data_IF_207188747424
#
_entry.id   IF_207188747424
#
_cell.length_a   1.000
_cell.length_b   1.000
_cell.length_c   1.000
_cell.angle_alpha   90.00
_cell.angle_beta   90.00
_cell.angle_gamma   90.00
#
_symmetry.space_group_name_H-M   'P 1'
#
loop_
_entity.id
_entity.type
_entity.pdbx_description
1 polymer ?
#
# COMPACT_ATOMS: atom_id res chain seq x y z
N UNK A 1 7.72 -35.33 29.30
CA UNK A 1 7.78 -37.43 29.91
C UNK A 1 7.47 -37.96 29.12
N UNK A 2 8.95 -38.81 28.69
CA UNK A 2 8.33 -40.55 27.81
C UNK A 2 8.71 -39.57 26.08
N UNK A 3 9.93 -39.70 25.83
CA UNK A 3 10.58 -40.93 24.63
C UNK A 3 10.03 -41.14 23.47
N UNK A 4 11.00 -40.55 22.65
CA UNK A 4 11.68 -41.64 22.02
C UNK A 4 11.55 -43.04 20.69
N UNK A 5 11.91 -42.97 19.49
CA UNK A 5 12.00 -43.69 18.54
C UNK A 5 11.15 -44.45 17.58
N UNK A 6 11.18 -44.55 16.50
CA UNK A 6 11.56 -45.54 15.37
C UNK A 6 12.04 -44.90 13.86
N UNK A 7 13.67 -45.54 13.81
CA UNK A 7 13.77 -46.71 12.63
C UNK A 7 13.34 -46.35 11.59
N UNK A 8 14.16 -46.22 10.71
CA UNK A 8 15.17 -46.37 9.66
C UNK A 8 15.34 -47.14 8.13
N UNK A 9 15.66 -46.13 7.32
CA UNK A 9 16.76 -47.29 6.25
C UNK A 9 16.68 -46.19 4.87
N UNK A 10 17.76 -45.93 4.87
CA UNK A 10 18.70 -46.58 3.93
C UNK A 10 18.60 -46.61 2.35
N UNK A 11 18.99 -45.88 1.62
CA UNK A 11 19.86 -46.32 0.45
C UNK A 11 19.75 -44.94 -0.20
N UNK A 12 20.54 -44.36 -1.15
CA UNK A 12 21.84 -44.85 -1.91
C UNK A 12 22.77 -43.82 -2.28
N UNK A 13 24.20 -43.92 -2.18
CA UNK A 13 25.00 -43.68 -2.97
C UNK A 13 25.58 -42.10 -3.58
N UNK A 14 26.76 -41.08 -3.18
CA UNK A 14 27.97 -41.45 -3.62
C UNK A 14 27.97 -40.54 -4.30
N UNK A 15 29.15 -39.44 -4.99
CA UNK A 15 30.17 -39.32 -4.64
C UNK A 15 30.57 -37.54 -4.81
N UNK A 16 31.91 -36.92 -4.11
CA UNK A 16 33.42 -37.17 -3.83
C UNK A 16 33.63 -36.54 -2.70
N UNK A 17 34.71 -37.61 -2.47
CA UNK A 17 36.16 -37.08 -2.11
C UNK A 17 36.82 -35.84 -1.87
N UNK A 18 37.24 -35.38 -0.75
CA UNK A 18 37.79 -35.39 -0.31
C UNK A 18 39.17 -35.51 -1.14
N UNK A 19 40.80 -34.90 -0.97
CA UNK A 19 41.15 -34.94 0.25
C UNK A 19 42.06 -33.27 1.06
N UNK A 20 42.00 -33.06 1.94
CA UNK A 20 43.51 -34.21 2.77
C UNK A 20 43.72 -33.46 4.10
N UNK A 21 43.66 -33.57 5.35
CA UNK A 21 44.36 -34.16 6.28
C UNK A 21 45.93 -33.76 6.92
N UNK A 22 45.21 -32.91 8.23
CA UNK A 22 46.41 -32.89 9.53
C UNK A 22 46.00 -34.04 10.40
N UNK A 23 46.19 -34.61 11.25
CA UNK A 23 47.07 -34.22 12.01
C UNK A 23 48.14 -34.85 12.97
N UNK A 24 49.18 -34.91 13.70
CA UNK A 24 49.79 -35.32 14.71
C UNK A 24 51.05 -36.22 15.08
N UNK A 25 52.03 -35.66 15.67
CA UNK A 25 52.35 -36.32 16.71
C UNK A 25 53.89 -37.13 16.27
N UNK A 26 55.27 -36.79 16.93
CA UNK A 26 55.66 -37.45 17.95
C UNK A 26 57.12 -36.92 18.29
N UNK A 27 57.43 -37.04 19.66
CA UNK A 27 58.48 -36.44 20.59
C UNK A 27 59.36 -37.61 20.46
N UNK A 28 61.15 -37.88 20.05
CA UNK A 28 62.09 -38.41 20.70
C UNK A 28 62.86 -37.56 19.68
N UNK A 29 64.09 -37.70 19.96
CA UNK A 29 64.95 -37.56 21.89
C UNK A 29 66.31 -37.74 21.05
N UNK A 30 67.08 -36.95 22.53
CA UNK A 30 68.48 -37.44 22.62
C UNK A 30 69.63 -37.48 21.69
N UNK A 31 70.49 -36.35 21.71
CA UNK A 31 72.27 -36.72 22.41
C UNK A 31 72.45 -36.37 20.49
N UNK A 32 73.60 -35.20 20.75
CA UNK A 32 74.89 -34.88 20.57
C UNK A 32 75.33 -33.69 20.96
N UNK A 33 75.97 -34.30 22.13
CA UNK A 33 77.01 -33.33 22.59
C UNK A 33 78.64 -33.59 21.60
N UNK A 34 79.09 -32.11 21.05
CA UNK A 34 80.02 -32.07 20.91
C UNK A 34 80.74 -30.76 20.92
N UNK A 35 81.37 -30.10 21.42
CA UNK A 35 82.34 -28.97 21.55
C UNK A 35 82.40 -28.31 20.51
N UNK A 36 82.64 -26.52 20.51
CA UNK A 36 83.79 -26.11 20.02
C UNK A 36 83.65 -24.81 20.89
N UNK A 37 83.95 -24.39 21.59
CA UNK A 37 84.72 -23.29 22.38
C UNK A 37 85.39 -22.57 21.33
N UNK A 38 85.01 -21.52 20.82
CA UNK A 38 85.60 -20.53 19.98
C UNK A 38 85.27 -18.89 20.35
N UNK A 39 85.82 -17.82 21.39
CA UNK A 39 85.93 -17.28 22.05
C UNK A 39 84.95 -16.46 20.80
N UNK A 40 83.90 -15.04 20.73
CA UNK A 40 83.99 -14.06 20.03
C UNK A 40 82.83 -12.95 20.59
N UNK A 41 82.82 -13.02 22.08
CA UNK A 41 82.31 -12.25 22.70
C UNK A 41 81.28 -10.33 22.66
N UNK A 42 82.56 -10.12 21.84
CA UNK A 42 82.27 -8.80 20.90
C UNK A 42 81.29 -8.72 19.72
N UNK A 43 81.07 -9.95 19.08
CA UNK A 43 80.11 -9.59 17.90
C UNK A 43 78.78 -9.93 18.17
N UNK A 44 78.28 -10.71 19.74
CA UNK A 44 76.88 -11.53 19.81
C UNK A 44 76.15 -9.51 20.49
N UNK A 45 76.76 -8.92 21.26
CA UNK A 45 76.54 -7.84 21.88
C UNK A 45 75.96 -6.68 20.57
N UNK A 46 76.66 -6.39 19.50
CA UNK A 46 76.29 -5.56 18.66
C UNK A 46 75.60 -6.34 17.87
N UNK A 47 75.09 -7.21 17.77
CA UNK A 47 73.94 -8.21 16.83
C UNK A 47 72.39 -8.13 18.13
N UNK A 48 72.35 -7.83 19.01
CA UNK A 48 71.66 -7.96 19.78
C UNK A 48 70.76 -6.12 20.05
N UNK A 49 72.04 -5.17 19.75
CA UNK A 49 71.66 -3.98 19.99
C UNK A 49 71.00 -3.75 18.52
N UNK A 50 71.72 -3.89 17.33
CA UNK A 50 70.77 -3.44 16.17
C UNK A 50 69.67 -4.71 16.13
N UNK A 51 68.92 -5.85 16.54
CA UNK A 51 67.99 -6.41 16.51
C UNK A 51 66.62 -5.21 17.46
N UNK A 52 67.62 -5.14 18.69
CA UNK A 52 66.41 -4.10 19.10
C UNK A 52 66.15 -2.65 18.53
N UNK A 53 66.67 -2.10 17.98
CA UNK A 53 66.54 -0.70 17.07
C UNK A 53 65.45 -0.84 16.14
N UNK A 54 65.63 -2.31 15.31
CA UNK A 54 64.63 -2.37 14.38
C UNK A 54 63.12 -2.48 14.52
N UNK A 55 63.34 -3.06 16.10
CA UNK A 55 62.27 -3.78 16.84
C UNK A 55 61.19 -2.21 16.85
N UNK A 56 61.70 -1.13 17.24
CA UNK A 56 61.26 0.05 17.41
C UNK A 56 60.40 0.81 16.71
N UNK A 57 60.58 0.50 15.29
CA UNK A 57 59.82 1.03 14.04
C UNK A 57 58.58 0.13 13.62
N UNK A 58 58.37 -0.59 14.29
CA UNK A 58 56.89 -1.22 13.62
C UNK A 58 55.60 -0.02 13.17
N UNK A 59 55.25 0.05 12.56
CA UNK A 59 53.65 1.56 12.28
C UNK A 59 52.71 1.05 12.93
N UNK A 60 52.35 2.11 13.50
CA UNK A 60 51.10 2.03 14.29
C UNK A 60 50.45 1.83 13.30
N UNK A 61 49.05 0.57 13.51
CA UNK A 61 47.93 0.26 12.79
C UNK A 61 46.89 1.26 12.70
N UNK A 62 47.15 2.11 11.54
CA UNK A 62 46.25 3.26 11.21
C UNK A 62 44.94 3.15 11.14
N UNK A 63 43.81 3.93 11.79
CA UNK A 63 42.88 3.94 11.73
C UNK A 63 41.55 2.85 10.87
N UNK A 64 40.73 1.65 11.42
CA UNK A 64 40.33 0.82 10.68
C UNK A 64 39.18 1.73 10.23
N UNK A 65 38.58 2.05 8.89
CA UNK A 65 37.60 2.98 8.57
C UNK A 65 36.45 1.68 8.92
N UNK A 66 35.93 2.06 10.23
CA UNK A 66 34.88 1.00 9.93
C UNK A 66 33.50 1.75 9.33
N UNK A 67 33.03 1.02 7.81
CA UNK A 67 32.26 1.05 7.27
C UNK A 67 31.24 0.34 7.89
N UNK A 68 30.17 0.88 8.50
CA UNK A 68 28.66 0.49 8.74
C UNK A 68 27.67 0.26 8.18
N UNK A 69 27.88 -1.16 8.02
CA UNK A 69 26.73 -1.25 6.57
C UNK A 69 25.22 -1.26 7.30
N UNK A 70 23.63 -0.93 7.02
CA UNK A 70 22.56 -0.79 7.52
C UNK A 70 22.01 -1.36 8.49
N UNK A 71 22.97 -3.25 8.09
CA UNK A 71 22.63 -4.21 8.54
C UNK A 71 23.14 -4.51 9.92
N UNK A 72 23.91 -3.39 10.08
CA UNK A 72 24.81 -3.47 11.59
C UNK A 72 24.25 -2.27 12.36
N UNK A 73 23.14 -1.52 11.77
CA UNK A 73 22.87 -0.07 12.67
C UNK A 73 22.11 -0.66 14.07
N UNK A 74 22.35 -0.26 15.37
CA UNK A 74 21.22 -0.43 16.33
C UNK A 74 20.29 0.04 16.06
N UNK A 75 18.80 -0.85 16.97
CA UNK A 75 17.81 -1.14 16.28
C UNK A 75 16.80 0.84 16.07
N UNK A 76 17.35 1.59 16.90
CA UNK A 76 17.15 2.86 17.45
C UNK A 76 17.31 3.59 15.74
N UNK A 77 18.73 3.06 15.03
CA UNK A 77 18.68 3.81 13.74
C UNK A 77 18.10 3.24 12.58
N UNK A 78 17.52 2.09 12.78
CA UNK A 78 17.12 1.18 12.31
C UNK A 78 15.52 1.94 11.31
N UNK A 79 15.24 2.08 9.71
CA UNK A 79 13.92 2.72 9.68
C UNK A 79 13.18 1.31 9.71
N UNK A 80 11.66 2.23 10.50
CA UNK A 80 10.43 1.80 9.98
C UNK A 80 10.61 1.08 8.90
N UNK A 81 10.18 -0.84 9.05
CA UNK A 81 10.20 -1.56 7.77
C UNK A 81 8.98 -1.68 7.12
N UNK A 82 8.64 -0.77 6.02
CA UNK A 82 7.68 -0.02 5.50
C UNK A 82 7.66 -1.24 4.41
N UNK A 83 6.20 -2.33 4.89
CA UNK A 83 5.89 -3.42 3.73
C UNK A 83 5.67 -3.15 2.93
N UNK A 84 5.65 -3.76 1.63
CA UNK A 84 6.29 -3.81 0.46
C UNK A 84 4.87 -2.67 0.01
N UNK A 85 4.30 -1.98 -1.07
CA UNK A 85 3.19 -1.57 -1.35
C UNK A 85 2.60 -2.61 -2.83
N UNK A 86 3.60 -3.60 -2.94
CA UNK A 86 3.47 -4.46 -3.95
C UNK A 86 1.81 -5.94 -3.96
N UNK A 87 2.17 -5.32 -2.02
CA UNK A 87 1.00 -5.92 -1.67
C UNK A 87 -0.02 -4.88 -0.73
N UNK A 88 -0.64 -3.70 -1.79
CA UNK A 88 -1.73 -2.13 -0.57
C UNK A 88 -2.81 -3.57 -0.66
N UNK A 89 -3.51 -3.65 0.60
CA UNK A 89 -4.57 -4.53 1.10
C UNK A 89 -5.37 -3.30 0.65
N UNK A 90 -6.05 -3.79 -0.21
CA UNK A 90 -7.24 -2.48 -0.53
C UNK A 90 -8.65 -2.75 -0.21
N UNK A 91 -8.91 -3.86 0.56
CA UNK A 91 -9.59 -3.95 1.03
C UNK A 91 -10.24 -3.63 2.49
N UNK A 92 -8.96 -2.93 2.95
CA UNK A 92 -9.44 -2.01 3.86
C UNK A 92 -9.62 -0.62 3.64
N UNK A 93 -9.63 -0.40 2.04
CA UNK A 93 -10.42 0.63 1.43
C UNK A 93 -12.04 0.50 0.81
N UNK A 94 -12.43 -0.99 0.82
CA UNK A 94 -13.61 -1.12 0.61
C UNK A 94 -14.34 -0.82 1.61
N UNK A 95 -15.04 0.33 1.98
CA UNK A 95 -15.96 1.04 2.81
C UNK A 95 -17.39 0.27 1.64
N UNK A 96 -18.42 0.07 2.65
CA UNK A 96 -19.20 -0.93 2.31
C UNK A 96 -20.27 0.10 1.33
N UNK A 97 -20.25 -0.22 -0.05
CA UNK A 97 -20.45 0.85 -1.08
C UNK A 97 -22.06 -0.03 -1.69
N UNK A 98 -22.92 0.59 -0.79
CA UNK A 98 -24.32 0.98 -0.68
C UNK A 98 -24.35 1.44 -1.90
N UNK A 99 -24.49 0.75 -3.16
CA UNK A 99 -24.70 1.91 -4.59
C UNK A 99 -25.65 2.18 -4.39
N UNK A 100 -25.52 3.37 -3.77
CA UNK A 100 -26.69 4.46 -3.22
C UNK A 100 -27.63 5.31 -4.85
N UNK A 101 -28.90 5.00 -4.46
CA UNK A 101 -29.92 5.12 -5.81
C UNK A 101 -29.92 6.53 -5.26
N UNK A 102 -30.00 7.32 -3.83
CA UNK A 102 -30.46 8.47 -3.65
C UNK A 102 -29.94 9.91 -4.08
N UNK A 103 -30.57 10.53 -4.65
CA UNK A 103 -30.99 11.69 -5.01
C UNK A 103 -29.43 12.53 -3.99
N UNK A 104 -28.64 13.18 -4.89
CA UNK A 104 -27.93 14.24 -4.01
C UNK A 104 -27.96 15.57 -4.34
N UNK A 105 -27.56 16.57 -3.87
CA UNK A 105 -27.03 17.96 -4.28
C UNK A 105 -26.48 17.89 -5.51
N UNK A 106 -26.83 18.93 -6.46
CA UNK A 106 -26.78 19.10 -7.80
C UNK A 106 -27.21 18.05 -8.90
N UNK A 107 -27.67 17.13 -8.48
CA UNK A 107 -28.58 15.95 -9.35
C UNK A 107 -29.61 16.82 -10.36
N UNK A 108 -29.54 16.31 -11.29
CA UNK A 108 -30.71 16.48 -12.16
C UNK A 108 -31.57 15.22 -12.43
N UNK A 109 -32.59 15.19 -11.89
CA UNK A 109 -33.90 14.67 -11.64
C UNK A 109 -35.25 15.06 -13.38
N UNK A 110 -35.52 13.84 -13.99
CA UNK A 110 -36.70 14.03 -15.19
C UNK A 110 -38.10 13.96 -14.16
N UNK A 111 -38.51 14.91 -13.81
CA UNK A 111 -40.27 14.91 -13.70
C UNK A 111 -40.82 15.16 -14.22
N UNK A 112 -41.73 14.10 -14.24
CA UNK A 112 -43.10 14.04 -14.92
C UNK A 112 -44.02 13.58 -13.65
N UNK A 113 -45.71 14.59 -14.03
CA UNK A 113 -46.36 15.31 -13.57
C UNK A 113 -47.67 15.02 -14.40
N UNK A 114 -48.75 13.55 -14.40
CA UNK A 114 -49.54 13.41 -15.05
C UNK A 114 -50.61 13.34 -14.10
N UNK A 115 -52.22 13.91 -14.54
CA UNK A 115 -53.33 14.49 -13.91
C UNK A 115 -53.96 13.36 -13.97
N UNK A 116 -53.71 12.74 -15.43
CA UNK A 116 -54.82 11.58 -16.03
C UNK A 116 -56.12 12.21 -16.97
N UNK A 117 -55.79 13.51 -17.08
CA UNK A 117 -56.64 14.88 -18.05
C UNK A 117 -55.37 14.71 -19.36
N UNK A 118 -54.17 14.64 -19.56
CA UNK A 118 -53.59 14.50 -20.44
C UNK A 118 -53.58 13.69 -21.49
N UNK A 119 -53.92 14.28 -22.94
CA UNK A 119 -53.86 13.17 -23.95
C UNK A 119 -52.28 12.35 -24.48
N UNK A 120 -52.29 10.97 -24.61
CA UNK A 120 -51.46 10.38 -24.14
C UNK A 120 -50.37 10.95 -25.54
N UNK A 121 -49.16 10.77 -24.62
CA UNK A 121 -47.95 11.31 -25.57
C UNK A 121 -47.30 12.74 -25.84
N UNK A 122 -48.16 13.77 -24.78
CA UNK A 122 -48.08 15.30 -24.12
C UNK A 122 -47.10 15.21 -23.27
N UNK A 123 -46.99 14.50 -22.15
CA UNK A 123 -46.33 14.26 -21.13
C UNK A 123 -44.76 14.41 -21.41
N UNK A 124 -44.66 15.50 -21.10
CA UNK A 124 -42.93 15.62 -21.33
C UNK A 124 -42.07 15.70 -20.23
N UNK A 125 -41.01 15.09 -19.95
CA UNK A 125 -40.03 14.95 -19.01
C UNK A 125 -39.55 16.34 -18.62
N UNK A 126 -39.54 16.66 -17.25
CA UNK A 126 -38.82 18.37 -16.85
C UNK A 126 -37.55 17.80 -16.25
N UNK A 127 -36.68 18.56 -17.06
CA UNK A 127 -35.68 18.29 -16.03
C UNK A 127 -35.11 19.49 -14.95
N UNK A 128 -35.19 18.60 -13.61
CA UNK A 128 -35.08 19.51 -12.63
C UNK A 128 -33.98 19.56 -11.96
N UNK A 129 -32.87 20.70 -11.78
CA UNK A 129 -31.86 20.66 -10.66
C UNK A 129 -31.81 20.69 -9.49
N UNK A 130 -31.19 19.54 -8.43
CA UNK A 130 -31.58 19.97 -6.82
C UNK A 130 -29.91 20.72 -6.81
N UNK A 131 -30.60 21.87 -6.13
CA UNK A 131 -29.61 22.96 -5.63
C UNK A 131 -28.72 22.36 -3.84
N UNK A 132 -28.03 23.26 -4.08
CA UNK A 132 -27.01 22.45 -2.80
C UNK A 132 -27.88 22.37 -1.52
N UNK A 133 -28.82 23.39 -1.26
CA UNK A 133 -29.88 23.24 -0.14
C UNK A 133 -30.45 21.53 -0.10
N UNK A 134 -30.10 20.95 -1.29
CA UNK A 134 -31.21 19.40 -1.66
C UNK A 134 -32.68 19.82 -2.05
N UNK A 135 -32.94 21.00 -2.10
CA UNK A 135 -33.96 21.20 -2.66
C UNK A 135 -34.30 21.61 -4.31
N UNK A 136 -35.27 20.45 -4.82
CA UNK A 136 -35.47 21.11 -6.12
C UNK A 136 -36.82 22.23 -6.75
N UNK A 137 -36.74 22.80 -7.33
CA UNK A 137 -37.34 23.74 -7.81
C UNK A 137 -38.58 23.22 -8.67
N UNK A 138 -39.44 22.72 -9.03
CA UNK A 138 -40.59 21.84 -10.03
C UNK A 138 -41.69 23.11 -10.01
N UNK A 139 -41.88 23.02 -11.34
CA UNK A 139 -42.91 24.11 -12.07
C UNK A 139 -44.17 23.58 -11.58
N UNK A 140 -44.67 24.20 -11.53
CA UNK A 140 -46.25 24.37 -10.90
C UNK A 140 -46.22 24.36 -8.78
N UNK A 141 -45.53 22.97 -9.27
CA UNK A 141 -45.13 22.77 -7.47
C UNK A 141 -44.51 23.98 -6.65
N UNK A 142 -43.36 24.07 -7.01
CA UNK A 142 -42.70 25.00 -6.32
C UNK A 142 -41.38 24.28 -5.27
N UNK A 143 -41.19 24.52 -4.25
CA UNK A 143 -39.84 24.03 -4.15
C UNK A 143 -40.15 22.91 -3.08
N UNK A 144 -39.40 21.71 -3.15
CA UNK A 144 -39.58 20.57 -2.92
C UNK A 144 -38.02 19.97 -2.25
N UNK A 145 -37.76 19.41 -1.18
CA UNK A 145 -36.72 18.85 -0.50
C UNK A 145 -36.43 17.51 -1.15
N UNK A 146 -35.54 17.10 -1.87
CA UNK A 146 -35.53 15.56 -2.24
C UNK A 146 -34.28 15.21 -2.37
N UNK A 147 -33.24 15.71 -1.66
CA UNK A 147 -32.09 15.17 -1.64
C UNK A 147 -31.70 14.24 -0.15
N UNK A 148 -31.16 12.83 -0.65
CA UNK A 148 -31.01 11.70 0.20
C UNK A 148 -32.02 10.84 0.03
N UNK A 149 -33.49 10.91 -0.76
CA UNK A 149 -34.31 9.93 -0.78
C UNK A 149 -34.11 9.45 -2.44
N UNK A 150 -34.43 8.00 -2.02
CA UNK A 150 -35.01 7.20 -3.56
C UNK A 150 -35.46 8.19 -4.63
N UNK A 151 -35.57 7.52 -6.16
CA UNK A 151 -36.13 8.55 -6.91
C UNK A 151 -37.52 8.35 -6.53
N UNK A 152 -38.21 7.02 -6.02
CA UNK A 152 -39.57 6.29 -5.97
C UNK A 152 -40.04 6.80 -4.55
N UNK A 153 -39.33 7.62 -3.70
CA UNK A 153 -39.66 8.89 -2.26
C UNK A 153 -39.61 9.84 -2.73
N UNK A 154 -39.06 10.47 -3.96
CA UNK A 154 -39.07 11.73 -3.97
C UNK A 154 -40.53 11.73 -5.04
N UNK A 155 -40.73 10.90 -5.52
CA UNK A 155 -42.22 10.56 -6.53
C UNK A 155 -43.28 11.10 -5.21
N UNK A 156 -43.47 9.96 -4.66
CA UNK A 156 -44.36 10.45 -3.37
C UNK A 156 -44.41 11.91 -2.90
N UNK A 157 -43.34 12.12 -2.24
CA UNK A 157 -42.55 13.84 -1.77
C UNK A 157 -43.28 14.49 -2.91
N UNK A 158 -43.42 14.58 -4.06
CA UNK A 158 -43.55 15.90 -4.60
C UNK A 158 -44.95 15.63 -4.76
N UNK A 159 -45.95 14.39 -5.12
CA UNK A 159 -47.25 13.80 -5.04
C UNK A 159 -48.38 14.84 -4.24
N UNK A 160 -47.30 14.43 -2.55
CA UNK A 160 -47.73 15.27 -1.27
C UNK A 160 -47.98 16.41 -1.53
N UNK A 161 -47.22 17.23 -1.47
CA UNK A 161 -46.83 18.77 -1.96
C UNK A 161 -47.44 19.36 -3.14
N UNK A 162 -47.56 18.63 -4.03
CA UNK A 162 -48.52 19.23 -5.40
C UNK A 162 -50.10 18.76 -4.59
N UNK A 163 -50.53 18.11 -3.51
CA UNK A 163 -52.08 18.01 -3.06
C UNK A 163 -52.08 18.85 -2.39
N UNK A 164 -50.78 18.65 -0.99
CA UNK A 164 -51.15 20.03 -0.17
C UNK A 164 -50.83 21.32 -0.74
N UNK A 165 -50.57 21.72 -1.29
CA UNK A 165 -50.35 23.01 -1.92
C UNK A 165 -51.87 23.40 -2.95
N UNK A 166 -52.70 21.87 -3.00
CA UNK A 166 -54.41 22.18 -4.27
C UNK A 166 -54.45 22.52 -5.60
N UNK A 167 -52.83 21.97 -5.99
CA UNK A 167 -52.82 21.95 -7.47
C UNK A 167 -53.33 20.72 -7.89
N UNK A 168 -53.50 19.62 -7.26
CA UNK A 168 -53.67 18.10 -8.04
C UNK A 168 -54.41 17.79 -6.98
N UNK A 169 -55.38 16.46 -7.67
CA UNK A 169 -56.02 16.24 -6.57
C UNK A 169 -55.56 14.63 -6.16
N UNK A 170 -55.12 13.96 -7.35
CA UNK A 170 -54.74 13.03 -7.62
C UNK A 170 -53.65 12.63 -8.39
N UNK A 171 -52.15 13.41 -8.51
CA UNK A 171 -51.07 13.36 -9.88
C UNK A 171 -50.60 11.70 -9.55
N UNK A 172 -50.63 11.42 -11.01
CA UNK A 172 -49.19 10.60 -10.82
C UNK A 172 -47.92 11.01 -11.28
N UNK A 173 -47.08 10.89 -10.47
CA UNK A 173 -45.82 11.63 -10.59
C UNK A 173 -44.74 10.43 -10.64
N UNK A 174 -43.70 10.31 -11.60
CA UNK A 174 -42.87 9.70 -12.11
C UNK A 174 -41.34 10.33 -11.86
N UNK A 175 -40.02 10.31 -11.24
CA UNK A 175 -39.07 10.57 -11.57
C UNK A 175 -37.74 9.60 -11.61
N UNK A 176 -37.29 9.94 -12.43
CA UNK A 176 -36.31 9.76 -12.94
C UNK A 176 -34.60 10.23 -13.09
N UNK A 177 -33.30 9.04 -12.60
CA UNK A 177 -32.74 9.98 -12.27
C UNK A 177 -32.04 10.36 -13.94
N UNK A 178 -31.78 11.55 -14.60
CA UNK A 178 -31.11 12.23 -15.81
C UNK A 178 -29.53 12.18 -15.74
N UNK A 179 -29.09 12.59 -14.93
CA UNK A 179 -27.85 13.05 -14.73
C UNK A 179 -27.22 13.18 -13.11
N UNK A 180 -26.08 12.53 -12.50
CA UNK A 180 -25.77 12.31 -11.62
C UNK A 180 -24.61 13.06 -11.38
N UNK A 181 -24.48 14.34 -10.25
CA UNK A 181 -23.51 15.01 -10.03
C UNK A 181 -21.82 14.26 -9.96
N UNK A 182 -20.77 14.65 -10.48
CA UNK A 182 -19.55 14.57 -10.13
C UNK A 182 -18.85 15.10 -9.91
N UNK A 183 -17.72 14.77 -9.34
CA UNK A 183 -16.37 15.29 -8.45
C UNK A 183 -15.43 14.90 -9.81
N UNK A 184 -14.55 15.73 -9.47
CA UNK A 184 -13.35 15.78 -10.65
C UNK A 184 -12.37 15.42 -9.89
N UNK A 185 -11.91 14.36 -9.62
CA UNK A 185 -10.63 14.02 -8.86
C UNK A 185 -9.12 13.84 -9.49
N UNK A 186 -7.85 14.58 -8.89
CA UNK A 186 -6.92 14.55 -9.49
C UNK A 186 -5.84 13.51 -8.79
N UNK A 187 -5.36 12.41 -9.83
CA UNK A 187 -4.94 11.32 -9.20
C UNK A 187 -3.52 11.47 -10.57
N UNK A 188 -2.23 11.02 -8.74
CA UNK A 188 -0.94 11.39 -9.89
C UNK A 188 -0.10 10.19 -8.78
N UNK A 189 1.05 10.23 -9.52
CA UNK A 189 2.12 8.79 -8.94
C UNK A 189 2.03 7.55 -9.64
N UNK A 190 2.45 6.38 -8.62
CA UNK A 190 2.31 4.91 -9.43
C UNK A 190 1.36 4.36 -9.79
N UNK A 191 0.19 5.03 -10.34
CA UNK A 191 -1.06 4.18 -10.86
C UNK A 191 -0.63 4.24 -12.55
N UNK A 192 -1.95 2.97 -13.16
CA UNK A 192 -1.28 3.47 -14.45
C UNK A 192 -1.58 4.27 -15.13
N UNK A 193 -3.09 4.99 -14.80
CA UNK A 193 -3.42 6.20 -15.58
C UNK A 193 -3.71 7.67 -15.04
N UNK A 194 -2.60 8.28 -14.34
CA UNK A 194 -2.56 9.71 -14.23
C UNK A 194 -3.85 10.49 -14.79
N UNK A 195 -4.09 11.50 -13.86
CA UNK A 195 -5.03 12.31 -14.59
C UNK A 195 -6.14 12.65 -13.77
N UNK A 196 -6.98 13.68 -14.13
CA UNK A 196 -7.93 13.88 -13.29
C UNK A 196 -9.23 13.04 -14.12
N UNK A 197 -10.06 12.42 -12.99
CA UNK A 197 -10.95 11.34 -13.17
C UNK A 197 -12.12 11.74 -12.48
N UNK A 198 -13.42 11.58 -13.05
CA UNK A 198 -14.32 12.01 -12.92
C UNK A 198 -15.74 10.89 -12.07
N UNK A 199 -15.68 10.74 -10.63
CA UNK A 199 -16.26 9.91 -10.12
C UNK A 199 -17.82 10.43 -10.14
N UNK A 200 -18.96 10.05 -9.84
CA UNK A 200 -20.00 10.63 -9.30
C UNK A 200 -19.90 10.58 -7.46
N UNK A 201 -21.08 11.68 -7.08
CA UNK A 201 -20.82 12.54 -5.80
C UNK A 201 -20.70 11.54 -4.90
N UNK A 202 -21.79 10.57 -4.94
CA UNK A 202 -22.18 9.93 -3.94
C UNK A 202 -21.12 8.46 -3.95
N UNK A 203 -20.51 8.33 -4.49
CA UNK A 203 -19.27 7.13 -4.71
C UNK A 203 -17.45 7.67 -4.96
N UNK A 204 -18.03 8.91 -4.53
CA UNK A 204 -15.91 9.39 -4.76
C UNK A 204 -15.60 8.95 -3.32
N UNK A 205 -15.19 7.49 -3.61
CA UNK A 205 -14.15 7.26 -2.72
C UNK A 205 -12.40 7.04 -2.95
N UNK A 206 -11.33 6.45 -1.90
CA UNK A 206 -9.79 6.71 -2.43
C UNK A 206 -9.92 5.26 -3.72
N UNK A 207 -10.52 4.36 -2.79
CA UNK A 207 -10.71 2.75 -4.01
C UNK A 207 -11.25 3.33 -5.13
N UNK A 208 -12.87 3.78 -5.32
CA UNK A 208 -13.33 4.23 -6.42
C UNK A 208 -12.20 5.10 -7.19
N UNK A 209 -11.51 6.15 -7.28
CA UNK A 209 -10.20 6.56 -8.18
C UNK A 209 -9.32 5.99 -8.38
N UNK A 210 -8.99 4.82 -7.26
CA UNK A 210 -8.19 4.33 -8.12
C UNK A 210 -8.37 2.98 -9.02
N UNK A 211 -9.83 2.76 -8.89
CA UNK A 211 -10.44 1.50 -9.88
C UNK A 211 -10.37 2.69 -11.03
N UNK A 212 -10.63 3.89 -10.95
CA UNK A 212 -11.07 4.85 -12.13
C UNK A 212 -9.56 5.21 -13.00
N UNK A 213 -8.52 5.18 -11.96
CA UNK A 213 -7.10 5.26 -12.60
C UNK A 213 -6.44 3.88 -13.21
N UNK A 214 -7.34 2.83 -12.90
CA UNK A 214 -6.59 1.79 -13.80
C UNK A 214 -5.82 0.63 -12.24
N UNK A 215 -6.14 1.32 -11.09
CA UNK A 215 -4.91 0.26 -10.37
C UNK A 215 -3.80 0.77 -10.22
N UNK A 216 -2.95 0.65 -9.04
CA UNK A 216 -1.71 0.89 -8.88
C UNK A 216 -0.52 0.51 -9.63
N UNK A 217 0.22 0.98 -9.99
CA UNK A 217 1.48 0.36 -11.22
C UNK A 217 2.45 -0.32 -10.74
N UNK A 218 3.05 -1.20 -11.52
CA UNK A 218 3.82 -2.57 -10.61
C UNK A 218 5.30 -1.56 -10.17
N UNK A 219 5.24 -1.15 -11.15
CA UNK A 219 6.62 0.81 -9.95
C UNK A 219 6.30 1.28 -8.61
N UNK A 220 5.28 0.57 -8.00
CA UNK A 220 4.17 1.61 -6.97
C UNK A 220 4.89 1.00 -5.34
N UNK A 221 5.56 1.82 -4.77
CA UNK A 221 5.89 1.91 -3.76
C UNK A 221 7.85 0.60 -3.85
N UNK A 222 8.23 0.90 -4.80
CA UNK A 222 9.68 0.38 -4.80
C UNK A 222 11.09 1.36 -4.49
N UNK A 223 10.82 2.16 -3.47
CA UNK A 223 11.42 3.32 -2.74
C UNK A 223 11.45 2.75 -1.39
#
# INVERSE_FOLDING_TARGET
>A
MLLKNCIGLSLLNRLFTTPQKVPDGLWQGDVLIESLSRNNSALLFRRLVVLGLLASSLPLPGCANRIVKARRMPARYQAAHVTNAKVADLSRLSMSTTSSSLIEVEDVVDVTISSGLEEAGRITPTPVRVDNNGVATIALVGQVPLAGLEPFQAEQRIANAAIERGLFKAPQVTVTMRKKAINRITVVGAVKEQGIKELPKGQSTLLAALMAAGSLDEKAGTT
#
